data_IF_475638052915
#
_entry.id   IF_475638052915
#
_cell.length_a   1.000
_cell.length_b   1.000
_cell.length_c   1.000
_cell.angle_alpha   90.00
_cell.angle_beta   90.00
_cell.angle_gamma   90.00
#
_symmetry.space_group_name_H-M   'P 1'
#
loop_
_entity.id
_entity.type
_entity.pdbx_description
1 polymer ?
#
# COMPACT_ATOMS: atom_id res chain seq x y z
N UNK A 1 48.42 17.18 -55.59
CA UNK A 1 47.58 16.25 -54.64
C UNK A 1 46.05 17.21 -54.50
N UNK A 2 45.15 16.22 -54.59
CA UNK A 2 43.93 16.97 -54.49
C UNK A 2 43.24 16.79 -53.06
N UNK A 3 42.86 17.86 -52.27
CA UNK A 3 42.11 18.49 -51.20
C UNK A 3 40.83 17.70 -51.21
N UNK A 4 40.22 16.49 -50.01
CA UNK A 4 39.43 16.02 -49.90
C UNK A 4 38.41 16.85 -49.07
N UNK A 5 37.28 17.61 -49.97
CA UNK A 5 36.92 17.97 -49.06
C UNK A 5 35.35 17.18 -48.83
N UNK A 6 35.21 17.21 -46.84
CA UNK A 6 34.07 16.83 -46.39
C UNK A 6 33.03 17.61 -47.05
N UNK A 7 31.86 16.67 -47.04
CA UNK A 7 30.56 17.05 -47.20
C UNK A 7 30.28 17.56 -46.50
N UNK A 8 29.00 18.45 -46.60
CA UNK A 8 28.40 19.06 -45.25
C UNK A 8 27.20 18.45 -44.45
N UNK A 9 27.97 18.25 -43.31
CA UNK A 9 26.89 17.48 -42.22
C UNK A 9 25.52 18.37 -42.53
N UNK A 10 24.17 17.36 -42.87
CA UNK A 10 23.20 17.26 -42.44
C UNK A 10 22.64 18.03 -40.71
N UNK A 11 22.44 19.44 -41.23
CA UNK A 11 21.74 20.50 -40.12
C UNK A 11 20.25 18.99 -40.03
N UNK A 12 19.79 18.83 -38.32
CA UNK A 12 18.96 18.28 -38.01
C UNK A 12 17.66 19.51 -38.39
N UNK A 13 16.81 18.69 -39.19
CA UNK A 13 15.61 19.99 -39.19
C UNK A 13 14.89 20.27 -38.14
N UNK A 14 14.65 21.32 -38.59
CA UNK A 14 13.74 22.31 -37.27
C UNK A 14 12.38 21.43 -36.79
N UNK A 15 11.64 20.68 -37.14
CA UNK A 15 10.83 19.57 -36.58
C UNK A 15 11.05 18.66 -36.39
N UNK A 16 12.44 17.99 -36.44
CA UNK A 16 13.38 16.85 -35.57
C UNK A 16 13.69 17.39 -34.18
N UNK A 17 14.01 18.60 -34.13
CA UNK A 17 14.53 19.58 -32.65
C UNK A 17 13.44 19.79 -32.05
N UNK A 18 12.30 20.32 -32.45
CA UNK A 18 11.04 20.27 -31.94
C UNK A 18 10.26 19.26 -31.35
N UNK A 19 10.41 17.96 -32.17
CA UNK A 19 9.84 16.67 -31.82
C UNK A 19 10.63 15.88 -30.43
N UNK A 20 11.92 16.36 -30.83
CA UNK A 20 12.89 16.11 -29.58
C UNK A 20 12.35 17.15 -28.30
N UNK A 21 12.03 17.84 -28.52
CA UNK A 21 11.84 18.99 -27.31
C UNK A 21 10.97 18.36 -26.43
N UNK A 22 9.74 18.53 -27.40
CA UNK A 22 8.23 18.21 -26.82
C UNK A 22 8.40 16.65 -26.34
N UNK A 23 9.25 15.29 -27.02
CA UNK A 23 9.68 14.11 -26.09
C UNK A 23 9.88 14.36 -24.80
N UNK A 24 10.94 15.57 -24.73
CA UNK A 24 11.83 15.78 -23.63
C UNK A 24 10.59 16.31 -22.72
N UNK A 25 10.06 16.59 -23.06
CA UNK A 25 9.03 17.49 -21.66
C UNK A 25 8.25 16.82 -21.57
N UNK A 26 7.75 15.96 -22.38
CA UNK A 26 6.55 14.86 -21.79
C UNK A 26 7.27 13.60 -20.81
N UNK A 27 8.34 13.41 -21.28
CA UNK A 27 9.26 12.29 -20.53
C UNK A 27 9.45 12.88 -19.01
N UNK A 28 9.83 14.35 -19.00
CA UNK A 28 10.10 14.76 -17.59
C UNK A 28 8.99 15.47 -16.81
N UNK A 29 7.86 15.76 -17.73
CA UNK A 29 6.21 15.79 -16.67
C UNK A 29 5.81 14.45 -15.91
N UNK A 30 5.90 13.63 -17.14
CA UNK A 30 5.53 11.75 -17.07
C UNK A 30 5.96 11.61 -15.44
N UNK A 31 7.60 11.89 -15.57
CA UNK A 31 8.17 11.43 -14.50
C UNK A 31 8.02 12.19 -13.50
N UNK A 32 7.55 13.86 -13.28
CA UNK A 32 7.25 14.08 -12.23
C UNK A 32 6.06 13.90 -11.90
N UNK A 33 4.79 13.85 -12.32
CA UNK A 33 3.75 13.00 -12.41
C UNK A 33 4.04 11.52 -11.18
N UNK A 34 4.62 11.08 -12.04
CA UNK A 34 5.02 9.46 -10.92
C UNK A 34 5.56 9.96 -9.91
N UNK A 35 6.28 10.77 -9.72
CA UNK A 35 7.30 10.87 -8.51
C UNK A 35 6.64 11.39 -7.61
N UNK A 36 5.75 12.09 -8.24
CA UNK A 36 4.58 13.00 -7.06
C UNK A 36 4.03 11.81 -6.79
N UNK A 37 2.77 11.15 -7.63
CA UNK A 37 2.25 9.52 -6.63
C UNK A 37 2.81 9.21 -5.91
N UNK A 38 4.03 8.50 -6.24
CA UNK A 38 4.78 7.23 -5.17
C UNK A 38 5.31 8.02 -4.35
N UNK A 39 5.82 9.32 -4.27
CA UNK A 39 6.29 10.06 -2.92
C UNK A 39 6.02 11.02 -2.34
N UNK A 40 4.20 11.26 -2.54
CA UNK A 40 3.14 11.36 -1.63
C UNK A 40 2.28 10.82 -1.02
N UNK A 41 2.38 9.41 -1.38
CA UNK A 41 1.51 8.05 -0.66
C UNK A 41 0.19 8.67 -0.85
N UNK A 42 -0.25 9.31 -2.24
CA UNK A 42 -1.43 9.40 -3.22
C UNK A 42 -1.69 8.39 -3.66
N UNK A 43 -0.77 7.57 -4.27
CA UNK A 43 -1.54 5.92 -4.78
C UNK A 43 -2.13 5.15 -4.12
N UNK A 44 -1.37 5.17 -2.46
CA UNK A 44 -1.69 3.79 -1.58
C UNK A 44 -3.20 4.92 -1.33
N UNK A 45 -3.75 5.42 -1.33
CA UNK A 45 -4.75 6.52 -0.83
C UNK A 45 -5.90 5.77 -1.91
N UNK A 46 -5.25 5.62 -3.50
CA UNK A 46 -5.99 5.57 -4.57
C UNK A 46 -6.59 4.17 -4.52
N UNK A 47 -5.14 3.24 -3.59
CA UNK A 47 -5.54 1.94 -3.30
C UNK A 47 -6.43 1.71 -2.51
N UNK A 48 -6.27 2.53 -1.64
CA UNK A 48 -7.09 1.31 -0.12
C UNK A 48 -8.62 2.29 -0.39
N UNK A 49 -8.79 3.74 -1.36
CA UNK A 49 -10.37 3.82 -2.25
C UNK A 49 -10.25 2.25 -2.75
N UNK A 50 -10.20 2.15 -3.71
CA UNK A 50 -10.19 0.69 -4.76
C UNK A 50 -10.74 -0.50 -4.15
N UNK A 51 -9.66 -0.50 -2.18
CA UNK A 51 -10.17 -1.79 -2.01
C UNK A 51 -11.29 -2.12 -1.42
N UNK A 52 -11.89 -0.35 -0.61
CA UNK A 52 -13.05 -0.54 0.15
C UNK A 52 -14.22 -0.51 -0.60
N UNK A 53 -13.88 -0.06 -2.30
CA UNK A 53 -15.03 -0.37 -3.37
C UNK A 53 -15.13 -1.72 -3.64
N UNK A 54 -13.85 -2.02 -3.84
CA UNK A 54 -14.11 -4.01 -4.01
C UNK A 54 -14.50 -4.56 -2.94
N UNK A 55 -14.16 -4.50 -1.65
CA UNK A 55 -15.05 -4.93 -0.47
C UNK A 55 -16.72 -4.43 -0.76
N UNK A 56 -17.03 -3.45 -0.90
CA UNK A 56 -18.24 -2.94 -1.11
C UNK A 56 -19.26 -4.02 -2.02
N UNK A 57 -18.39 -4.28 -3.26
CA UNK A 57 -18.92 -4.98 -3.93
C UNK A 57 -18.88 -6.52 -3.73
N UNK A 58 -17.30 -6.85 -3.17
CA UNK A 58 -17.86 -8.23 -2.69
C UNK A 58 -18.61 -8.45 -1.62
N UNK A 59 -19.39 -7.98 -0.88
CA UNK A 59 -20.41 -7.94 0.37
C UNK A 59 -21.59 -7.00 -0.23
N UNK A 60 -21.80 -6.92 -1.38
CA UNK A 60 -23.09 -6.44 -2.19
C UNK A 60 -23.83 -5.29 -1.22
N UNK A 61 -22.87 -4.14 -0.75
CA UNK A 61 -22.86 -3.04 -0.30
C UNK A 61 -23.04 -1.90 -1.01
N UNK A 62 -24.22 -1.13 -0.90
CA UNK A 62 -23.92 0.24 -1.38
C UNK A 62 -22.70 1.08 -1.38
N UNK A 63 -22.43 2.02 -2.54
CA UNK A 63 -21.59 2.95 -2.74
C UNK A 63 -21.81 3.98 -1.45
N UNK A 64 -21.38 4.19 -0.82
CA UNK A 64 -21.00 5.24 0.82
C UNK A 64 -19.88 5.98 0.62
N UNK A 65 -19.44 7.27 1.61
CA UNK A 65 -18.47 7.80 1.72
C UNK A 65 -17.30 7.32 2.11
N UNK A 66 -17.40 5.63 2.92
CA UNK A 66 -15.99 5.08 3.13
C UNK A 66 -14.58 5.07 2.43
N UNK A 67 -15.10 4.67 1.04
CA UNK A 67 -13.86 4.71 0.30
C UNK A 67 -12.76 6.21 0.15
N UNK A 68 -13.69 7.33 0.14
CA UNK A 68 -12.97 8.32 0.73
C UNK A 68 -12.29 9.16 1.77
N UNK A 69 -13.12 8.14 2.87
CA UNK A 69 -12.93 7.97 4.20
C UNK A 69 -11.22 7.53 4.45
N UNK A 70 -11.66 6.34 3.83
CA UNK A 70 -9.81 5.34 3.76
C UNK A 70 -9.09 5.68 3.16
N UNK A 71 -9.18 6.32 1.81
CA UNK A 71 -8.09 7.59 1.24
C UNK A 71 -7.43 8.28 2.04
N UNK A 72 -8.73 8.70 2.26
CA UNK A 72 -7.87 10.25 3.16
C UNK A 72 -7.36 9.80 4.66
N UNK A 73 -7.47 8.87 5.32
CA UNK A 73 -7.24 8.26 6.21
C UNK A 73 -5.24 7.38 6.05
N UNK A 74 -5.33 7.13 4.60
CA UNK A 74 -4.15 6.28 4.27
C UNK A 74 -3.05 7.40 3.95
N UNK A 75 -3.72 8.49 3.31
CA UNK A 75 -3.04 9.54 2.79
C UNK A 75 -2.20 10.08 4.33
N UNK A 76 -3.14 10.68 5.12
CA UNK A 76 -2.29 11.00 6.39
C UNK A 76 -1.77 10.24 6.76
N UNK A 77 -2.35 9.10 7.42
CA UNK A 77 -1.07 7.99 8.35
C UNK A 77 0.09 7.69 7.51
N UNK A 78 0.36 7.54 6.46
CA UNK A 78 1.29 7.19 5.06
C UNK A 78 2.29 8.67 5.15
N UNK A 79 1.62 9.61 5.28
CA UNK A 79 2.05 10.98 4.69
C UNK A 79 2.76 11.17 6.15
N UNK A 80 2.26 10.98 7.16
CA UNK A 80 2.79 11.34 8.52
C UNK A 80 3.99 10.14 8.94
N UNK A 81 3.65 8.92 8.50
CA UNK A 81 5.05 7.87 9.21
C UNK A 81 6.16 8.42 7.97
N UNK A 82 5.88 8.94 6.79
CA UNK A 82 7.45 9.04 6.05
C UNK A 82 7.82 10.58 6.16
N UNK A 83 6.81 11.22 6.74
CA UNK A 83 7.43 12.63 8.14
C UNK A 83 8.63 12.56 9.03
N UNK A 84 7.89 11.34 10.05
CA UNK A 84 8.76 10.80 11.14
C UNK A 84 10.18 9.98 10.60
N UNK A 85 10.12 9.35 9.31
CA UNK A 85 10.82 8.29 9.29
C UNK A 85 11.72 9.04 8.13
N UNK A 86 12.41 10.19 7.81
CA UNK A 86 13.25 11.01 7.01
C UNK A 86 14.70 10.78 7.48
N UNK A 87 15.08 10.78 8.38
CA UNK A 87 16.35 10.23 9.04
C UNK A 87 16.79 8.80 8.40
N UNK A 88 15.47 7.74 8.63
CA UNK A 88 16.00 6.21 8.51
C UNK A 88 15.41 5.97 7.14
N UNK A 89 14.65 6.65 6.18
CA UNK A 89 14.28 6.77 4.91
C UNK A 89 15.57 7.33 4.16
N UNK A 90 16.25 8.35 4.86
CA UNK A 90 17.31 8.93 4.26
C UNK A 90 18.44 7.70 2.92
N UNK A 91 18.66 6.96 4.08
CA UNK A 91 19.50 5.66 3.40
C UNK A 91 18.86 4.41 2.67
N UNK A 92 17.42 4.10 2.82
CA UNK A 92 17.10 3.26 1.52
C UNK A 92 16.15 4.26 0.45
N UNK A 93 15.51 5.13 0.71
CA UNK A 93 14.84 5.62 -0.56
C UNK A 93 15.20 7.11 -0.50
N UNK A 94 16.94 7.97 -0.69
CA UNK A 94 16.70 9.07 -0.15
C UNK A 94 16.34 9.78 -1.51
N UNK A 95 15.89 9.48 -2.87
CA UNK A 95 15.04 10.59 -3.80
C UNK A 95 13.79 10.92 -3.20
N UNK A 96 12.92 9.61 -2.80
CA UNK A 96 12.06 9.94 -1.84
C UNK A 96 11.98 10.90 -0.42
N UNK A 97 12.49 10.52 0.21
CA UNK A 97 13.19 11.71 1.16
C UNK A 97 13.51 13.04 0.94
N UNK A 98 14.55 13.29 0.17
CA UNK A 98 14.29 14.67 -0.67
C UNK A 98 13.44 15.32 -1.28
N UNK A 99 12.17 14.12 -1.57
CA UNK A 99 11.30 15.12 -2.13
C UNK A 99 9.86 15.71 -0.97
N UNK A 100 10.00 14.39 0.10
CA UNK A 100 9.64 15.24 1.66
C UNK A 100 9.86 15.65 2.08
N UNK A 101 11.38 16.07 2.13
CA UNK A 101 11.78 17.45 2.95
C UNK A 101 11.03 18.32 2.51
N UNK A 102 11.56 18.61 0.93
CA UNK A 102 11.36 19.37 0.65
C UNK A 102 10.10 20.19 0.54
N UNK A 103 9.33 19.55 0.90
CA UNK A 103 7.79 19.65 0.74
C UNK A 103 7.36 19.32 2.25
N UNK A 104 7.90 19.41 3.27
CA UNK A 104 7.37 18.82 4.67
C UNK A 104 6.62 19.93 5.26
N UNK A 105 6.38 20.82 5.23
CA UNK A 105 5.30 21.82 5.92
C UNK A 105 4.04 21.76 4.86
N UNK A 106 3.98 21.18 3.73
CA UNK A 106 2.68 21.03 3.23
C UNK A 106 1.97 19.58 3.62
N UNK A 107 3.07 18.51 3.82
CA UNK A 107 2.71 17.37 4.14
C UNK A 107 2.08 17.00 5.47
N UNK A 108 2.72 18.21 6.56
CA UNK A 108 2.22 18.51 7.73
C UNK A 108 0.66 18.88 7.42
N UNK A 109 0.31 19.78 6.79
CA UNK A 109 -1.11 20.59 6.88
C UNK A 109 -2.18 20.01 5.59
N UNK A 110 -1.63 19.50 5.15
CA UNK A 110 -2.16 18.00 3.84
C UNK A 110 -2.98 16.70 4.55
N UNK A 111 -1.48 16.38 5.40
CA UNK A 111 -1.81 15.09 6.22
C UNK A 111 -3.15 15.38 7.45
N UNK A 112 -2.85 16.71 8.15
CA UNK A 112 -3.89 16.96 8.99
C UNK A 112 -4.83 17.48 8.75
N UNK A 113 -5.18 18.23 7.35
CA UNK A 113 -6.81 18.39 6.71
C UNK A 113 -7.24 17.07 6.32
N UNK A 114 -6.41 16.00 5.82
CA UNK A 114 -7.05 14.67 5.32
C UNK A 114 -7.25 14.09 6.52
N UNK A 115 -7.01 14.01 7.54
CA UNK A 115 -7.09 13.31 8.46
C UNK A 115 -8.72 13.88 9.61
N UNK A 116 -8.58 15.35 9.02
CA UNK A 116 -9.69 15.75 9.73
C UNK A 116 -11.23 15.44 9.17
N UNK A 117 -10.68 15.84 8.03
CA UNK A 117 -12.31 15.77 7.05
C UNK A 117 -12.35 13.65 6.61
N UNK A 118 -11.19 13.18 7.18
CA UNK A 118 -11.84 11.52 7.51
C UNK A 118 -12.52 11.57 8.48
N UNK A 119 -12.23 12.12 9.44
CA UNK A 119 -13.04 11.98 10.74
C UNK A 119 -14.12 12.17 10.69
N UNK A 120 -14.60 13.73 9.98
CA UNK A 120 -15.73 14.33 9.90
C UNK A 120 -16.51 13.62 9.23
N UNK A 121 -16.11 13.27 7.95
CA UNK A 121 -17.01 12.09 6.94
C UNK A 121 -17.38 11.16 7.72
N UNK A 122 -16.67 10.52 8.67
CA UNK A 122 -16.96 9.46 9.10
C UNK A 122 -18.20 9.49 10.30
N UNK A 123 -18.35 10.26 10.65
CA UNK A 123 -19.40 10.99 11.41
C UNK A 123 -20.65 10.54 11.07
N UNK A 124 -21.22 10.70 9.75
CA UNK A 124 -21.90 10.01 8.71
C UNK A 124 -22.51 8.93 9.11
N UNK A 125 -21.17 8.15 8.81
CA UNK A 125 -21.39 6.54 9.71
C UNK A 125 -21.45 5.90 10.83
N UNK A 126 -21.93 7.27 11.35
CA UNK A 126 -21.88 6.88 13.21
C UNK A 126 -21.28 6.24 13.88
N UNK A 127 -21.39 6.00 15.51
CA UNK A 127 -20.51 6.10 16.12
C UNK A 127 -19.36 4.94 15.59
N UNK A 128 -19.79 3.92 15.20
CA UNK A 128 -19.21 2.74 14.55
C UNK A 128 -17.98 3.56 13.87
N UNK A 129 -18.40 4.14 12.75
CA UNK A 129 -17.86 4.51 11.55
C UNK A 129 -16.81 5.81 12.05
N UNK A 130 -17.48 6.28 13.31
CA UNK A 130 -16.08 7.32 13.78
C UNK A 130 -15.37 6.89 14.56
N UNK A 131 -15.20 5.96 15.59
CA UNK A 131 -14.37 5.24 15.98
C UNK A 131 -13.26 4.00 15.48
N UNK A 132 -14.28 3.45 14.34
CA UNK A 132 -12.66 2.88 13.48
C UNK A 132 -11.75 4.01 12.42
N UNK A 133 -12.34 5.23 12.31
CA UNK A 133 -11.94 6.21 11.54
C UNK A 133 -10.98 6.79 12.44
N UNK A 134 -10.93 6.63 13.69
CA UNK A 134 -9.88 7.17 14.88
C UNK A 134 -8.88 6.25 15.00
N UNK A 135 -9.21 4.78 14.55
CA UNK A 135 -8.21 3.59 14.94
C UNK A 135 -6.76 3.80 13.88
N UNK A 136 -6.55 4.22 12.80
CA UNK A 136 -5.49 4.30 12.46
C UNK A 136 -4.43 5.04 12.72
N UNK A 137 -4.95 6.72 13.07
CA UNK A 137 -4.50 7.31 14.04
C UNK A 137 -3.75 7.41 15.37
N UNK A 138 -4.28 6.79 16.26
CA UNK A 138 -4.36 6.10 17.16
C UNK A 138 -3.28 5.14 17.24
N UNK A 139 -3.46 4.19 16.37
CA UNK A 139 -2.68 2.84 15.89
C UNK A 139 -0.73 3.66 16.21
N UNK A 140 -0.72 4.48 14.61
CA UNK A 140 0.29 5.22 14.09
C UNK A 140 0.81 6.07 15.45
N UNK A 141 0.31 6.54 16.66
CA UNK A 141 0.54 7.27 17.63
C UNK A 141 1.81 6.09 18.74
N UNK A 142 0.75 5.00 18.81
CA UNK A 142 1.05 4.08 19.66
C UNK A 142 2.43 3.18 19.10
N UNK A 143 2.50 3.11 17.69
CA UNK A 143 3.41 2.22 17.03
C UNK A 143 4.75 3.70 16.51
N UNK A 144 4.62 4.94 16.91
CA UNK A 144 5.86 5.61 16.19
C UNK A 144 6.31 6.35 17.11
N UNK A 145 5.66 6.43 18.55
CA UNK A 145 6.30 7.13 19.95
C UNK A 145 6.64 6.62 20.93
N UNK A 146 7.52 6.79 21.45
CA UNK A 146 9.07 5.87 22.44
C UNK A 146 7.57 5.79 24.04
N UNK A 147 6.70 5.40 23.76
CA UNK A 147 5.95 5.07 24.97
C UNK A 147 6.28 4.17 25.93
N UNK A 148 7.34 3.31 25.49
CA UNK A 148 6.65 1.67 26.01
C UNK A 148 8.08 2.22 26.81
N UNK A 149 8.04 1.99 28.64
CA UNK A 149 9.51 1.60 29.41
C UNK A 149 10.50 0.92 28.09
N UNK A 150 11.66 1.22 28.89
CA UNK A 150 12.98 0.78 28.47
C UNK A 150 12.75 -0.75 29.12
N UNK A 151 12.25 -1.56 27.56
CA UNK A 151 12.60 -2.83 27.97
C UNK A 151 14.20 -3.52 28.13
N UNK A 152 13.94 -4.55 28.94
CA UNK A 152 15.36 -5.13 28.60
C UNK A 152 16.35 -5.41 27.13
N UNK A 153 15.54 -5.69 26.85
CA UNK A 153 15.87 -5.43 25.42
C UNK A 153 15.96 -4.37 24.56
N UNK A 154 15.93 -2.95 24.87
CA UNK A 154 16.54 -1.49 24.17
C UNK A 154 14.91 -0.98 23.62
N UNK A 155 13.83 -2.12 23.32
CA UNK A 155 13.12 -1.46 22.28
C UNK A 155 12.10 -0.37 23.51
N UNK A 156 11.83 0.82 22.36
CA UNK A 156 10.95 1.70 23.04
C UNK A 156 9.82 1.94 22.47
N UNK A 157 9.78 1.37 21.02
CA UNK A 157 8.74 1.83 20.05
C UNK A 157 7.74 0.35 19.70
N UNK A 158 6.23 0.02 19.69
CA UNK A 158 5.24 -1.20 19.17
C UNK A 158 6.24 -1.04 17.85
N UNK A 159 6.41 -0.66 16.92
CA UNK A 159 7.27 -0.86 15.54
C UNK A 159 8.70 -1.77 15.73
N UNK A 160 9.48 -1.87 16.93
CA UNK A 160 10.58 -2.22 17.06
C UNK A 160 10.38 -4.53 17.60
N UNK A 161 9.15 -4.57 17.68
CA UNK A 161 8.58 -5.63 18.28
C UNK A 161 8.40 -6.49 17.16
N UNK A 162 9.10 -7.68 16.92
CA UNK A 162 9.19 -8.76 15.83
C UNK A 162 7.46 -9.04 16.13
N UNK A 163 7.23 -9.29 14.66
CA UNK A 163 5.65 -9.56 14.25
C UNK A 163 4.80 -8.39 14.18
N UNK A 164 5.02 -7.64 15.48
CA UNK A 164 3.97 -7.04 16.02
C UNK A 164 3.41 -5.70 15.10
N UNK A 165 4.67 -5.72 14.59
CA UNK A 165 4.53 -4.78 13.74
C UNK A 165 3.41 -4.95 12.43
N UNK A 166 4.02 -5.88 11.56
CA UNK A 166 2.85 -6.16 10.55
C UNK A 166 2.03 -6.67 11.08
N UNK A 167 1.71 -7.42 11.76
CA UNK A 167 0.24 -7.83 12.48
C UNK A 167 -0.44 -6.64 12.52
N UNK A 168 0.16 -5.47 13.36
CA UNK A 168 -1.33 -4.72 13.87
C UNK A 168 -1.47 -3.91 12.83
N UNK A 169 -0.49 -2.92 11.63
CA UNK A 169 -0.89 -2.75 10.43
C UNK A 169 -1.68 -3.17 9.38
N UNK A 170 -1.45 -4.51 9.59
CA UNK A 170 -3.06 -5.35 8.82
C UNK A 170 -4.08 -5.58 9.27
N UNK A 171 -4.08 -5.85 11.02
CA UNK A 171 -5.03 -5.84 11.68
C UNK A 171 -6.23 -4.54 11.46
N UNK A 172 -5.22 -3.32 11.79
CA UNK A 172 -5.56 -1.84 11.46
C UNK A 172 -6.28 -1.85 10.21
N UNK A 173 -5.60 -1.88 9.31
CA UNK A 173 -6.17 -1.70 7.50
C UNK A 173 -7.25 -2.74 7.04
N UNK A 174 -7.22 -3.92 7.47
CA UNK A 174 -8.25 -5.04 7.74
C UNK A 174 -9.73 -3.86 8.34
N UNK A 175 -9.68 -3.77 9.35
CA UNK A 175 -10.87 -3.32 10.14
C UNK A 175 -11.53 -1.53 9.38
N UNK A 176 -10.31 -0.92 8.62
CA UNK A 176 -10.27 -0.17 8.01
C UNK A 176 -11.43 -0.19 6.75
N UNK A 177 -10.73 -0.95 5.65
CA UNK A 177 -11.32 -1.70 4.12
C UNK A 177 -12.24 -2.28 4.46
N UNK A 178 -12.48 -3.24 5.33
CA UNK A 178 -13.57 -4.04 5.72
C UNK A 178 -14.97 -3.79 6.62
N UNK A 179 -14.43 -3.27 7.94
CA UNK A 179 -15.91 -2.56 8.72
C UNK A 179 -16.23 -1.45 8.49
N UNK A 180 -15.40 -0.65 7.96
CA UNK A 180 -15.66 0.91 7.47
C UNK A 180 -17.18 0.89 6.74
N UNK A 181 -17.21 0.50 5.54
CA UNK A 181 -18.24 0.26 4.45
C UNK A 181 -19.51 -0.72 5.11
N UNK A 182 -18.97 -1.11 6.50
CA UNK A 182 -20.37 -1.87 6.53
C UNK A 182 -21.07 -1.23 7.75
N UNK A 183 -20.30 -0.29 8.70
CA UNK A 183 -21.02 0.88 9.52
C UNK A 183 -21.30 1.63 8.77
N UNK A 184 -21.71 2.28 7.72
CA UNK A 184 -22.16 3.19 7.22
C UNK A 184 -23.32 3.10 6.42
N UNK A 185 -23.72 1.58 6.31
CA UNK A 185 -25.02 0.97 6.11
C UNK A 185 -25.53 0.07 6.91
N UNK A 186 -25.33 0.07 8.31
CA UNK A 186 -25.60 -0.73 9.24
C UNK A 186 -25.71 -2.38 9.05
N UNK A 187 -25.09 -2.95 8.02
CA UNK A 187 -24.97 -3.87 7.48
C UNK A 187 -24.09 -5.06 8.93
N UNK A 188 -25.28 -6.05 9.36
CA UNK A 188 -24.59 -7.27 10.05
C UNK A 188 -23.05 -7.88 10.23
N UNK A 189 -22.44 -7.98 11.10
CA UNK A 189 -21.68 -9.38 10.42
C UNK A 189 -22.03 -10.77 9.91
N UNK A 190 -21.37 -10.89 9.18
CA UNK A 190 -22.00 -12.20 8.64
C UNK A 190 -20.89 -13.17 8.28
N UNK A 191 -20.76 -14.76 7.78
CA UNK A 191 -19.44 -15.49 7.96
C UNK A 191 -18.79 -14.93 6.53
N UNK A 192 -19.27 -14.86 5.53
CA UNK A 192 -18.90 -13.41 4.52
C UNK A 192 -17.62 -12.86 4.82
N UNK A 193 -17.82 -11.85 5.33
CA UNK A 193 -17.59 -10.58 6.01
C UNK A 193 -16.39 -10.97 6.72
N UNK A 194 -16.30 -12.55 7.56
CA UNK A 194 -15.06 -12.77 8.71
C UNK A 194 -14.88 -13.38 7.14
N UNK A 195 -14.83 -14.07 6.58
CA UNK A 195 -13.80 -14.66 5.45
C UNK A 195 -13.34 -13.20 4.77
N UNK A 196 -13.79 -12.67 4.34
CA UNK A 196 -13.00 -11.00 3.52
C UNK A 196 -12.25 -10.45 4.70
N UNK A 197 -12.36 -10.58 6.13
CA UNK A 197 -11.77 -9.38 6.96
C UNK A 197 -10.02 -10.79 6.99
N UNK A 198 -10.07 -11.84 7.11
CA UNK A 198 -9.21 -12.84 7.50
C UNK A 198 -8.15 -13.04 6.16
N UNK A 199 -9.09 -12.41 5.36
CA UNK A 199 -8.16 -12.43 3.58
C UNK A 199 -7.23 -11.20 3.74
N UNK A 200 -7.91 -10.15 3.65
CA UNK A 200 -7.33 -8.56 4.09
C UNK A 200 -6.30 -8.62 5.26
N UNK A 201 -6.40 -9.55 5.95
CA UNK A 201 -5.58 -9.52 7.50
C UNK A 201 -4.26 -10.18 6.81
N UNK A 202 -4.58 -11.10 6.66
CA UNK A 202 -3.32 -12.51 5.96
C UNK A 202 -2.65 -11.63 4.83
N UNK A 203 -3.50 -11.02 3.03
CA UNK A 203 -3.01 -10.48 2.58
C UNK A 203 -1.83 -9.11 2.95
N UNK A 204 -2.27 -8.68 3.73
CA UNK A 204 -2.00 -7.54 3.76
C UNK A 204 -0.68 -7.10 4.83
N UNK A 205 -0.74 -8.36 5.53
CA UNK A 205 0.41 -8.95 6.76
C UNK A 205 1.64 -9.31 5.52
N UNK A 206 1.31 -10.05 4.65
CA UNK A 206 1.96 -10.81 3.61
C UNK A 206 2.92 -9.36 3.02
N UNK A 207 2.10 -8.36 2.61
CA UNK A 207 2.04 -6.92 1.68
C UNK A 207 3.29 -5.93 2.68
N UNK A 208 2.87 -5.90 3.87
CA UNK A 208 3.99 -5.08 4.74
C UNK A 208 4.73 -5.90 4.81
N UNK A 209 5.46 -7.49 5.08
CA UNK A 209 6.72 -7.93 4.98
C UNK A 209 7.45 -7.37 3.89
N UNK A 210 7.07 -7.30 2.76
CA UNK A 210 7.33 -7.15 1.19
C UNK A 210 8.63 -6.07 1.04
N UNK A 211 8.22 -4.99 1.23
CA UNK A 211 9.54 -3.85 1.73
C UNK A 211 10.44 -4.04 2.95
N UNK A 212 9.69 -4.67 3.99
CA UNK A 212 10.73 -5.17 4.31
C UNK A 212 12.26 -6.10 4.34
N UNK A 213 11.88 -7.07 3.17
CA UNK A 213 12.86 -7.68 2.22
C UNK A 213 14.04 -6.12 1.85
N UNK A 214 13.48 -5.11 1.41
CA UNK A 214 14.02 -4.29 1.03
C UNK A 214 15.07 -3.44 1.70
N UNK A 215 13.86 -3.10 3.32
CA UNK A 215 14.86 -2.26 4.17
C UNK A 215 15.49 -3.17 5.30
N UNK A 216 16.15 -4.17 4.89
CA UNK A 216 16.82 -5.20 5.71
C UNK A 216 18.15 -4.93 6.46
N UNK A 217 18.58 -4.26 5.93
CA UNK A 217 20.07 -3.95 6.04
C UNK A 217 19.56 -2.76 6.86
N UNK A 218 18.96 -1.81 6.39
CA UNK A 218 18.32 -0.26 7.22
C UNK A 218 18.09 -0.72 8.52
N UNK A 219 17.25 -1.61 8.75
CA UNK A 219 16.17 -1.78 9.78
C UNK A 219 17.30 -2.75 10.63
N UNK A 220 18.52 -3.59 10.37
CA UNK A 220 19.41 -4.54 11.04
C UNK A 220 20.24 -3.42 11.58
N UNK A 221 20.56 -2.38 11.35
CA UNK A 221 21.61 -1.35 11.39
C UNK A 221 20.97 -0.18 12.76
N UNK A 222 19.45 -0.11 12.60
CA UNK A 222 19.03 0.51 13.62
C UNK A 222 18.08 -0.38 14.74
N UNK A 223 18.47 -1.51 14.57
CA UNK A 223 17.87 -2.58 15.94
C UNK A 223 16.19 -2.74 15.21
N UNK A 224 15.69 -2.63 14.51
CA UNK A 224 14.23 -3.17 13.99
C UNK A 224 14.21 -4.34 13.50
N UNK A 225 13.60 -5.15 14.77
CA UNK A 225 13.49 -6.90 14.01
C UNK A 225 12.14 -7.06 13.40
N UNK A 226 11.94 -6.92 11.72
CA UNK A 226 11.65 -7.71 10.86
C UNK A 226 11.59 -8.96 10.39
N UNK A 227 11.17 -9.30 9.92
CA UNK A 227 10.89 -11.07 9.38
C UNK A 227 12.13 -11.29 8.40
N UNK A 228 12.28 -10.47 7.48
CA UNK A 228 13.89 -10.28 7.17
C UNK A 228 15.27 -10.68 7.65
N UNK A 229 14.66 -9.87 8.61
CA UNK A 229 16.02 -9.38 9.58
C UNK A 229 16.11 -10.93 10.59
N UNK A 230 15.30 -11.16 11.25
CA UNK A 230 15.31 -12.27 12.16
C UNK A 230 15.55 -13.82 11.06
N UNK A 231 14.79 -13.71 10.21
CA UNK A 231 14.75 -15.14 9.84
C UNK A 231 16.10 -15.56 8.35
N UNK A 232 15.92 -14.03 7.75
CA UNK A 232 16.86 -13.97 6.78
C UNK A 232 15.79 -13.75 5.49
N UNK A 233 16.12 -13.62 4.36
CA UNK A 233 15.22 -13.11 2.90
C UNK A 233 14.61 -14.84 2.57
N UNK A 234 15.44 -15.50 2.21
CA UNK A 234 14.91 -16.98 1.67
C UNK A 234 14.09 -18.13 2.68
N UNK A 235 13.76 -17.65 4.06
CA UNK A 235 12.79 -18.14 4.84
C UNK A 235 11.40 -17.03 4.89
N UNK A 236 12.23 -16.02 5.20
CA UNK A 236 11.00 -14.64 4.45
C UNK A 236 9.57 -15.26 3.94
N UNK A 237 10.78 -15.16 2.64
CA UNK A 237 9.69 -16.20 1.31
C UNK A 237 9.30 -17.22 1.44
N UNK A 238 9.60 -18.41 2.17
CA UNK A 238 8.94 -19.49 2.39
C UNK A 238 7.46 -19.03 3.51
N UNK A 239 7.60 -18.24 4.34
CA UNK A 239 6.63 -18.02 5.03
C UNK A 239 5.78 -17.33 4.59
N UNK A 240 6.13 -16.67 3.78
CA UNK A 240 5.11 -15.84 2.70
C UNK A 240 4.53 -16.53 1.79
N UNK A 241 5.09 -17.59 1.35
CA UNK A 241 4.08 -18.34 0.63
C UNK A 241 3.25 -19.44 1.14
N UNK A 242 3.46 -19.85 2.54
CA UNK A 242 2.92 -20.29 3.83
C UNK A 242 1.33 -19.69 3.86
N UNK A 243 1.66 -18.58 3.79
CA UNK A 243 0.21 -17.48 4.52
C UNK A 243 -0.23 -17.51 3.59
N UNK A 244 0.29 -16.93 2.28
CA UNK A 244 -0.78 -16.77 1.08
C UNK A 244 -1.23 -18.35 0.55
N UNK A 245 -1.11 -19.19 1.10
CA UNK A 245 -1.23 -20.90 0.23
C UNK A 245 -2.38 -20.74 1.47
N UNK A 246 -2.36 -21.11 2.88
CA UNK A 246 -3.18 -21.02 3.95
C UNK A 246 -4.32 -19.47 3.56
N UNK A 247 -4.13 -18.87 2.87
CA UNK A 247 -5.29 -17.75 2.67
C UNK A 247 -6.05 -18.43 1.52
N UNK A 248 -5.42 -19.01 0.49
CA UNK A 248 -5.95 -19.77 -0.57
C UNK A 248 -6.57 -20.99 -0.04
N UNK A 249 -6.29 -21.77 0.39
CA UNK A 249 -6.85 -22.91 1.36
C UNK A 249 -8.28 -21.96 2.32
N UNK A 250 -8.43 -21.12 3.02
CA UNK A 250 -9.25 -20.42 3.93
C UNK A 250 -10.49 -19.90 2.68
N UNK A 251 -10.18 -19.25 1.47
CA UNK A 251 -11.08 -18.94 0.71
C UNK A 251 -11.69 -20.39 -0.25
N UNK A 252 -10.87 -21.70 -0.52
CA UNK A 252 -11.28 -22.32 -1.33
C UNK A 252 -12.51 -23.07 -0.08
N UNK A 253 -11.94 -22.89 0.97
CA UNK A 253 -12.58 -24.14 2.16
C UNK A 253 -14.29 -23.17 2.57
N UNK A 254 -14.17 -21.70 1.83
CA UNK A 254 -15.42 -20.69 2.53
C UNK A 254 -16.08 -20.94 1.37
N UNK A 255 -15.33 -21.24 0.01
CA UNK A 255 -16.07 -21.72 -1.02
C UNK A 255 -17.26 -22.94 -1.27
N UNK A 256 -16.43 -24.16 -1.14
CA UNK A 256 -16.92 -25.59 -0.62
C UNK A 256 -18.01 -25.05 0.34
N UNK A 257 -17.93 -24.54 1.69
CA UNK A 257 -19.04 -24.18 2.31
C UNK A 257 -20.19 -23.84 2.01
N UNK A 258 -20.06 -22.66 0.91
CA UNK A 258 -21.00 -21.64 0.33
C UNK A 258 -21.31 -20.51 0.82
N UNK A 259 -20.49 -20.07 1.79
CA UNK A 259 -20.01 -18.95 2.46
C UNK A 259 -19.43 -17.47 1.72
N UNK A 260 -19.25 -18.05 0.82
CA UNK A 260 -18.59 -17.30 -0.88
C UNK A 260 -18.74 -17.43 -1.85
N UNK A 261 -19.19 -16.91 -2.81
CA UNK A 261 -19.86 -17.57 -3.95
C UNK A 261 -18.38 -17.57 -5.28
N UNK A 262 -18.87 -18.41 -6.40
CA UNK A 262 -17.72 -18.04 -7.39
C UNK A 262 -16.86 -16.87 -7.80
N UNK A 263 -17.95 -16.05 -7.92
CA UNK A 263 -17.38 -14.86 -7.87
C UNK A 263 -16.57 -13.77 -6.93
N UNK A 264 -16.56 -13.93 -6.38
CA UNK A 264 -16.04 -13.78 -4.49
C UNK A 264 -14.70 -14.75 -4.41
N UNK A 265 -14.79 -15.46 -4.75
CA UNK A 265 -13.43 -16.45 -4.44
C UNK A 265 -12.95 -16.37 -5.50
N UNK A 266 -13.39 -16.19 -6.96
CA UNK A 266 -12.63 -16.01 -8.17
C UNK A 266 -11.60 -15.27 -7.65
N UNK A 267 -11.99 -14.04 -7.49
CA UNK A 267 -11.80 -12.31 -7.01
C UNK A 267 -10.20 -12.62 -5.92
N UNK A 268 -10.98 -12.86 -5.01
CA UNK A 268 -9.82 -13.07 -3.79
C UNK A 268 -9.01 -13.94 -4.65
N UNK A 269 -9.02 -14.98 -5.20
CA UNK A 269 -7.64 -15.85 -5.95
C UNK A 269 -7.16 -15.33 -6.77
N UNK A 270 -7.62 -14.32 -7.25
CA UNK A 270 -6.78 -13.76 -8.58
C UNK A 270 -5.47 -12.95 -8.12
N UNK A 271 -6.14 -11.71 -6.21
CA UNK A 271 -5.45 -11.33 -5.50
C UNK A 271 -3.74 -11.96 -5.35
N UNK A 272 -4.31 -12.99 -4.85
CA UNK A 272 -3.42 -14.34 -4.23
C UNK A 272 -2.56 -14.53 -5.30
N UNK A 273 -2.58 -15.09 -6.61
CA UNK A 273 -1.63 -15.50 -7.49
C UNK A 273 -1.25 -14.19 -8.14
N UNK A 274 -1.44 -12.85 -7.89
CA UNK A 274 -0.60 -12.16 -8.20
C UNK A 274 0.45 -11.34 -7.25
N UNK A 275 -0.10 -12.11 -5.67
CA UNK A 275 0.96 -11.47 -4.74
C UNK A 275 1.84 -12.90 -4.52
N UNK A 276 1.66 -13.97 -4.95
CA UNK A 276 2.13 -14.85 -4.94
C UNK A 276 3.26 -14.98 -6.33
N UNK A 277 3.11 -14.34 -7.27
CA UNK A 277 3.98 -13.52 -8.63
C UNK A 277 4.53 -12.64 -8.09
N UNK A 278 4.42 -11.60 -7.03
CA UNK A 278 5.39 -11.17 -6.41
C UNK A 278 6.48 -11.27 -5.50
N UNK A 279 6.30 -12.50 -4.74
CA UNK A 279 6.91 -13.08 -3.77
C UNK A 279 7.91 -14.10 -4.44
N UNK A 280 7.55 -14.46 -6.02
CA UNK A 280 8.39 -15.26 -6.62
C UNK A 280 9.44 -14.47 -6.99
N UNK A 281 9.04 -13.23 -7.40
CA UNK A 281 10.07 -11.85 -8.06
C UNK A 281 11.08 -11.78 -7.16
N UNK A 282 10.72 -11.50 -5.42
CA UNK A 282 12.14 -11.56 -4.85
C UNK A 282 13.06 -12.04 -4.38
N UNK A 283 14.17 -11.37 -4.09
CA UNK A 283 15.58 -11.67 -4.55
C UNK A 283 15.97 -12.39 -5.52
N UNK A 284 14.79 -12.03 -7.11
CA UNK A 284 15.43 -12.07 -8.25
C UNK A 284 15.46 -10.78 -9.24
N UNK A 285 14.56 -10.00 -8.86
CA UNK A 285 14.63 -8.69 -9.32
C UNK A 285 15.37 -7.58 -8.71
N UNK A 286 16.75 -6.95 -8.87
CA UNK A 286 17.02 -5.74 -8.42
C UNK A 286 16.26 -4.90 -7.72
N UNK A 287 15.09 -4.61 -8.43
CA UNK A 287 14.34 -3.52 -8.28
C UNK A 287 13.09 -3.54 -7.10
N UNK A 288 13.71 -3.65 -5.53
CA UNK A 288 12.92 -3.87 -4.84
C UNK A 288 11.66 -2.76 -4.36
N UNK A 289 11.85 -1.67 -4.66
CA UNK A 289 11.03 -0.65 -4.42
C UNK A 289 9.89 -0.58 -6.05
N UNK A 290 10.02 -1.43 -6.92
CA UNK A 290 8.76 -1.87 -7.71
C UNK A 290 8.19 -2.72 -6.87
N UNK A 291 8.63 -3.56 -6.50
CA UNK A 291 8.46 -4.76 -5.81
C UNK A 291 7.67 -4.72 -5.20
N UNK A 292 8.19 -3.49 -3.92
CA UNK A 292 6.97 -3.21 -2.80
C UNK A 292 6.02 -2.30 -3.52
N UNK A 293 5.34 -1.44 -4.15
CA UNK A 293 5.19 -0.85 -5.04
C UNK A 293 3.81 -2.00 -5.66
N UNK A 294 4.18 -3.04 -6.15
CA UNK A 294 3.34 -4.20 -6.75
C UNK A 294 2.94 -4.75 -5.90
N UNK A 295 3.34 -5.18 -4.57
CA UNK A 295 2.66 -5.80 -3.63
C UNK A 295 1.84 -4.89 -3.13
N UNK A 296 1.66 -3.41 -3.15
CA UNK A 296 0.51 -2.74 -2.77
C UNK A 296 -0.56 -2.81 -3.40
N UNK A 297 -0.07 -2.80 -5.45
CA UNK A 297 -1.02 -3.20 -5.78
C UNK A 297 -1.88 -4.56 -6.48
N UNK A 298 -1.42 -5.54 -5.15
CA UNK A 298 -1.95 -7.09 -5.90
C UNK A 298 -3.34 -7.15 -5.59
N UNK A 299 -3.89 -6.17 -4.89
CA UNK A 299 -5.49 -6.48 -5.04
C UNK A 299 -6.59 -5.83 -6.38
N UNK A 300 -5.30 -4.61 -6.74
CA UNK A 300 -5.64 -4.04 -8.23
C UNK A 300 -6.49 -4.68 -9.39
N UNK A 301 -5.92 -6.36 -9.53
CA UNK A 301 -6.50 -6.86 -10.49
C UNK A 301 -7.88 -7.58 -10.57
N UNK A 302 -7.89 -7.76 -9.03
CA UNK A 302 -9.08 -8.23 -8.51
C UNK A 302 -10.41 -6.95 -8.61
N UNK A 303 -9.78 -5.42 -8.19
CA UNK A 303 -10.70 -4.70 -8.51
C UNK A 303 -11.15 -4.71 -10.12
N UNK A 304 -10.05 -4.20 -11.31
CA UNK A 304 -10.73 -4.49 -12.53
C UNK A 304 -11.44 -5.44 -12.95
N UNK A 305 -11.60 -6.53 -12.59
CA UNK A 305 -12.02 -7.86 -12.35
C UNK A 305 -13.60 -7.61 -12.25
N UNK A 306 -13.33 -7.15 -10.96
CA UNK A 306 -15.14 -6.65 -10.40
C UNK A 306 -15.78 -5.54 -11.38
N UNK A 307 -15.05 -4.43 -11.18
CA UNK A 307 -15.51 -2.81 -11.50
C UNK A 307 -15.45 -3.10 -12.84
N UNK A 308 -14.77 -3.30 -13.80
CA UNK A 308 -14.83 -3.02 -15.62
C UNK A 308 -16.08 -3.25 -15.68
N UNK A 309 -16.69 -4.58 -15.68
CA UNK A 309 -18.01 -4.85 -15.80
C UNK A 309 -19.11 -3.93 -15.99
N UNK A 310 -19.27 -3.26 -14.78
CA UNK A 310 -20.07 -2.75 -14.14
C UNK A 310 -20.10 -0.78 -14.89
N UNK A 311 -18.50 -0.54 -15.60
CA UNK A 311 -18.46 0.64 -16.31
C UNK A 311 -18.86 0.65 -17.77
N UNK A 312 -19.13 -0.67 -18.00
CA UNK A 312 -19.61 -1.48 -19.24
C UNK A 312 -21.15 -1.30 -19.82
N UNK A 313 -21.99 -1.38 -18.90
CA UNK A 313 -23.33 -1.40 -18.51
C UNK A 313 -23.94 -0.10 -18.75
#
# INVERSE_FOLDING_TARGET
MPTDAQPPGKQPGIESVKNRSLITKLSTLTRSVRNLLLYSSVYLAVIAMAEVVLVSELLALPLTPAPIVAGLLTFAVYGNDRLADLETDAKTAPARTAFVRRYQDGFYVLAAIAYGLAVALSVLGGPLSFGLSLLPGVVWILYACDWLPSLPSGTQRLKDIFLLNSTLVAVAWALVIVCLPLTYVGAPASPTVGVVFLFFVLATFVNTEIPNVRDREGDSEIGVRTLPVVVGVRRTKYILYGITSLTAVLVSVAFVANVVNLKEAAVLVASLLFLGGVIFCLNRIENDGALAVAAECSRLPAFVIVVFPLLSQ
#
